data_IF_712739068294
#
_entry.id   IF_712739068294
#
_cell.length_a   1.000
_cell.length_b   1.000
_cell.length_c   1.000
_cell.angle_alpha   90.00
_cell.angle_beta   90.00
_cell.angle_gamma   90.00
#
_symmetry.space_group_name_H-M   'P 1'
#
loop_
_entity.id
_entity.type
_entity.pdbx_description
1 polymer ?
#
# COMPACT_ATOMS: atom_id res chain seq x y z
N UNK A 1 -70.60 12.05 -21.32
CA UNK A 1 -70.26 11.32 -20.57
C UNK A 1 -68.98 11.01 -21.07
N UNK A 2 -67.83 11.30 -21.08
CA UNK A 2 -66.72 10.55 -21.67
C UNK A 2 -65.07 10.93 -21.00
N UNK A 3 -64.90 10.53 -19.85
CA UNK A 3 -63.88 10.63 -18.46
C UNK A 3 -62.71 10.01 -18.97
N UNK A 4 -61.73 10.95 -19.84
CA UNK A 4 -60.27 11.28 -20.25
C UNK A 4 -59.39 10.10 -18.48
N UNK A 5 -59.36 9.19 -19.12
CA UNK A 5 -58.32 8.50 -18.17
C UNK A 5 -56.47 8.66 -17.84
N UNK A 6 -56.47 9.79 -16.98
CA UNK A 6 -54.91 10.13 -16.73
C UNK A 6 -54.34 9.22 -16.51
N UNK A 7 -53.42 8.88 -17.13
CA UNK A 7 -52.21 8.24 -17.41
C UNK A 7 -51.49 8.62 -16.14
N UNK A 8 -51.18 7.58 -15.32
CA UNK A 8 -50.10 7.13 -14.18
C UNK A 8 -48.56 7.87 -14.48
N UNK A 9 -48.64 8.61 -13.63
CA UNK A 9 -46.90 9.00 -13.74
C UNK A 9 -46.21 7.87 -13.59
N UNK A 10 -45.25 7.86 -14.28
CA UNK A 10 -44.25 6.60 -14.07
C UNK A 10 -43.45 7.16 -12.85
N UNK A 11 -42.94 6.42 -11.62
CA UNK A 11 -42.43 6.61 -10.76
C UNK A 11 -40.92 6.39 -10.89
N UNK A 12 -40.11 8.10 -10.85
CA UNK A 12 -38.76 7.96 -11.58
C UNK A 12 -38.03 7.67 -9.87
N UNK A 13 -37.04 6.53 -9.77
CA UNK A 13 -36.70 6.45 -8.54
C UNK A 13 -35.23 7.50 -8.57
N UNK A 14 -35.25 7.96 -7.25
CA UNK A 14 -33.84 9.04 -6.94
C UNK A 14 -32.86 8.34 -7.31
N UNK A 15 -32.00 8.61 -8.17
CA UNK A 15 -30.94 8.29 -8.55
C UNK A 15 -29.66 8.62 -6.93
N UNK A 16 -29.44 7.29 -5.99
CA UNK A 16 -28.16 7.81 -5.06
C UNK A 16 -27.16 8.30 -5.81
N UNK A 17 -26.54 9.17 -4.52
CA UNK A 17 -25.50 10.10 -5.56
C UNK A 17 -24.23 9.40 -5.64
N UNK A 18 -24.02 8.44 -4.36
CA UNK A 18 -23.07 7.37 -5.65
C UNK A 18 -22.58 6.03 -6.80
N UNK A 19 -24.12 5.98 -6.88
CA UNK A 19 -24.60 5.16 -8.61
C UNK A 19 -23.75 5.72 -9.70
N UNK A 20 -22.78 5.36 -10.72
CA UNK A 20 -22.31 5.61 -11.64
C UNK A 20 -23.07 5.98 -12.93
N UNK A 21 -24.31 6.98 -12.54
CA UNK A 21 -24.98 7.15 -14.22
C UNK A 21 -24.65 8.20 -15.21
N UNK A 22 -23.19 8.52 -15.05
CA UNK A 22 -22.83 9.56 -15.78
C UNK A 22 -21.81 9.24 -16.76
N UNK A 23 -21.82 9.01 -17.94
CA UNK A 23 -20.98 8.57 -18.83
C UNK A 23 -19.86 9.64 -19.74
N UNK A 24 -18.42 9.81 -19.52
CA UNK A 24 -17.81 10.57 -19.85
C UNK A 24 -16.72 10.08 -21.27
N UNK A 25 -16.92 10.84 -22.44
CA UNK A 25 -16.51 9.93 -23.76
C UNK A 25 -15.37 11.26 -24.21
N UNK A 26 -13.94 10.75 -24.94
CA UNK A 26 -13.11 10.97 -25.33
C UNK A 26 -12.73 9.90 -26.64
N UNK A 27 -12.52 11.08 -27.85
CA UNK A 27 -11.86 9.91 -29.03
C UNK A 27 -10.65 10.35 -28.66
N UNK A 28 -9.79 9.17 -29.08
CA UNK A 28 -8.36 8.77 -29.32
C UNK A 28 -8.30 8.19 -30.25
N UNK A 29 -6.57 8.36 -30.93
CA UNK A 29 -6.09 7.12 -31.48
C UNK A 29 -6.06 6.18 -31.35
N UNK A 30 -5.63 5.07 -31.78
CA UNK A 30 -5.36 3.74 -32.27
C UNK A 30 -3.95 3.41 -31.13
N UNK A 31 -3.19 4.48 -31.19
CA UNK A 31 -1.92 4.15 -30.65
C UNK A 31 -2.09 4.77 -28.91
N UNK A 32 -3.08 6.04 -28.88
CA UNK A 32 -3.36 6.57 -27.82
C UNK A 32 -4.26 5.38 -26.89
N UNK A 33 -4.85 5.04 -27.69
CA UNK A 33 -5.79 3.91 -26.83
C UNK A 33 -4.80 3.02 -26.41
N UNK A 34 -3.80 2.05 -27.25
CA UNK A 34 -3.09 1.36 -26.78
C UNK A 34 -2.31 1.37 -25.97
N UNK A 35 -1.30 2.57 -25.81
CA UNK A 35 -0.83 3.20 -24.77
C UNK A 35 -1.77 3.08 -23.44
N UNK A 36 -2.52 3.56 -23.13
CA UNK A 36 -3.93 3.93 -22.56
C UNK A 36 -4.17 2.03 -21.87
N UNK A 37 -4.60 1.44 -22.82
CA UNK A 37 -4.48 0.00 -22.03
C UNK A 37 -3.86 -0.58 -21.72
N UNK A 38 -2.17 -0.64 -22.45
CA UNK A 38 -0.78 -1.19 -21.60
C UNK A 38 -1.03 -0.56 -19.87
N UNK A 39 -1.06 0.97 -20.27
CA UNK A 39 -0.96 1.53 -18.55
C UNK A 39 -2.06 1.05 -17.69
N UNK A 40 -2.83 0.88 -18.04
CA UNK A 40 -3.98 0.14 -17.19
C UNK A 40 -3.44 -1.06 -16.84
N UNK A 41 -3.03 -2.04 -17.75
CA UNK A 41 -2.65 -3.28 -17.74
C UNK A 41 -1.53 -3.65 -16.24
N UNK A 42 -0.60 -2.56 -16.58
CA UNK A 42 0.60 -2.65 -16.10
C UNK A 42 -0.04 -2.77 -14.55
N UNK A 43 -0.64 -1.96 -14.07
CA UNK A 43 -1.48 -1.86 -12.81
C UNK A 43 -2.70 -2.66 -12.57
N UNK A 44 -2.88 -3.70 -13.14
CA UNK A 44 -4.13 -4.72 -13.14
C UNK A 44 -5.50 -3.56 -12.94
N UNK A 45 -5.58 -2.92 -13.69
CA UNK A 45 -6.95 -1.89 -13.72
C UNK A 45 -7.84 -2.15 -14.93
N UNK A 46 -9.15 -2.48 -15.08
CA UNK A 46 -9.68 -1.72 -16.59
C UNK A 46 -9.32 -0.15 -16.49
N UNK A 47 -9.54 -0.51 -18.48
CA UNK A 47 -9.30 0.99 -19.21
C UNK A 47 -10.22 2.41 -18.60
N UNK A 48 -11.37 1.75 -17.94
CA UNK A 48 -12.46 2.53 -17.46
C UNK A 48 -11.88 3.00 -16.12
N UNK A 49 -11.52 1.76 -15.11
CA UNK A 49 -10.99 2.44 -13.60
C UNK A 49 -9.92 3.41 -13.49
N UNK A 50 -8.62 2.79 -14.67
CA UNK A 50 -7.56 3.40 -14.77
C UNK A 50 -7.72 5.14 -14.99
N UNK A 51 -8.36 4.98 -16.17
CA UNK A 51 -9.18 6.43 -16.29
C UNK A 51 -9.26 7.43 -15.71
N UNK A 52 -10.32 6.97 -14.72
CA UNK A 52 -11.04 7.26 -13.75
C UNK A 52 -10.52 7.76 -12.28
N UNK A 53 -9.57 6.70 -11.81
CA UNK A 53 -8.64 7.07 -11.19
C UNK A 53 -7.75 8.24 -11.31
N UNK A 54 -7.31 8.35 -12.31
CA UNK A 54 -5.84 8.94 -12.89
C UNK A 54 -6.57 10.48 -13.17
N UNK A 55 -8.13 10.64 -13.59
CA UNK A 55 -8.44 12.06 -13.63
C UNK A 55 -9.04 12.46 -12.45
N UNK A 56 -9.66 11.72 -11.29
CA UNK A 56 -9.86 12.03 -10.01
C UNK A 56 -8.91 12.22 -8.89
N UNK A 57 -7.50 11.35 -8.94
CA UNK A 57 -6.71 11.56 -8.26
C UNK A 57 -5.57 12.38 -8.46
N UNK A 58 -5.44 13.43 -7.29
CA UNK A 58 -4.48 14.28 -6.93
C UNK A 58 -2.64 13.66 -6.96
N UNK A 59 -2.55 13.46 -7.92
CA UNK A 59 -1.22 13.40 -8.40
C UNK A 59 -0.54 11.30 -8.08
N UNK A 60 -1.33 10.62 -7.61
CA UNK A 60 -1.47 9.05 -7.54
C UNK A 60 -0.50 8.81 -8.73
N UNK A 61 0.71 8.30 -9.19
CA UNK A 61 0.84 7.26 -10.23
C UNK A 61 0.57 6.10 -10.02
N UNK A 62 0.07 5.11 -10.61
CA UNK A 62 -0.49 4.29 -10.92
C UNK A 62 0.73 3.31 -10.51
N UNK A 63 1.34 2.92 -9.25
CA UNK A 63 2.09 1.99 -9.09
C UNK A 63 1.61 0.56 -9.48
N UNK A 64 2.07 -0.60 -10.05
CA UNK A 64 2.12 -2.01 -9.70
C UNK A 64 1.69 -2.92 -8.67
N UNK A 65 0.83 -3.03 -8.01
CA UNK A 65 0.62 -3.59 -6.43
C UNK A 65 2.21 -4.48 -6.47
N UNK A 66 2.69 -5.14 -7.58
CA UNK A 66 3.18 -6.25 -7.32
C UNK A 66 5.19 -5.76 -7.17
N UNK A 67 5.31 -4.50 -7.95
CA UNK A 67 6.46 -3.88 -7.66
C UNK A 67 6.33 -3.60 -5.83
N UNK A 68 5.95 -2.90 -5.23
CA UNK A 68 5.87 -2.61 -4.22
C UNK A 68 5.81 -3.33 -3.17
N UNK A 69 4.89 -5.12 -3.72
CA UNK A 69 5.16 -6.05 -2.97
C UNK A 69 6.60 -6.79 -2.58
N UNK A 70 7.17 -6.67 -3.94
CA UNK A 70 8.53 -7.26 -4.28
C UNK A 70 9.32 -6.35 -3.33
N UNK A 71 9.58 -5.34 -3.52
CA UNK A 71 10.19 -3.98 -2.95
C UNK A 71 10.03 -4.32 -1.11
N UNK A 72 9.12 -4.66 -0.90
CA UNK A 72 8.35 -5.34 0.31
C UNK A 72 9.30 -5.61 0.93
N UNK A 73 9.19 -7.07 0.67
CA UNK A 73 9.87 -8.23 0.77
C UNK A 73 11.45 -8.89 0.47
N UNK A 74 12.34 -8.18 -0.38
CA UNK A 74 13.74 -7.71 -0.11
C UNK A 74 14.11 -7.06 0.95
N UNK A 75 13.47 -5.76 1.23
CA UNK A 75 13.18 -4.96 2.57
C UNK A 75 13.07 -6.06 3.79
N UNK A 76 11.93 -6.63 3.92
CA UNK A 76 12.18 -7.45 4.90
C UNK A 76 13.00 -8.76 5.26
N UNK A 77 12.97 -9.54 4.26
CA UNK A 77 14.81 -10.26 4.37
C UNK A 77 15.94 -9.23 4.96
N UNK A 78 16.29 -8.61 4.32
CA UNK A 78 17.41 -7.49 4.94
C UNK A 78 17.48 -7.23 6.48
N UNK A 79 15.91 -6.80 6.44
CA UNK A 79 15.98 -6.49 8.27
C UNK A 79 15.99 -8.04 9.18
N UNK A 80 15.41 -8.97 8.84
CA UNK A 80 15.77 -9.97 9.60
C UNK A 80 17.07 -10.61 8.92
N UNK A 81 18.04 -10.65 8.38
CA UNK A 81 19.47 -10.88 8.52
C UNK A 81 20.46 -9.61 9.54
N UNK A 82 19.74 -8.91 9.61
CA UNK A 82 19.82 -7.44 10.43
C UNK A 82 20.00 -8.07 11.99
N UNK A 83 18.48 -8.53 11.66
CA UNK A 83 18.19 -9.33 13.51
C UNK A 83 18.58 -10.70 14.00
N UNK A 84 19.52 -11.39 12.90
CA UNK A 84 20.14 -12.80 12.95
C UNK A 84 21.60 -11.94 13.43
N UNK A 85 22.17 -11.50 13.34
CA UNK A 85 23.35 -10.47 13.13
C UNK A 85 23.24 -10.49 14.95
N UNK A 86 22.44 -9.49 15.58
CA UNK A 86 21.82 -8.96 16.48
C UNK A 86 21.80 -9.87 17.67
N UNK A 87 20.76 -10.87 17.19
CA UNK A 87 20.57 -11.97 18.02
C UNK A 87 22.10 -12.96 18.20
N UNK A 88 23.14 -12.60 17.24
CA UNK A 88 24.27 -13.45 17.72
C UNK A 88 24.78 -13.06 18.68
N UNK A 89 25.43 -11.39 18.35
CA UNK A 89 25.96 -10.53 19.06
C UNK A 89 25.03 -10.82 21.07
N UNK A 90 24.06 -10.55 21.25
CA UNK A 90 23.57 -10.39 22.66
C UNK A 90 23.54 -12.51 22.77
N UNK A 91 23.69 -13.20 22.06
CA UNK A 91 24.23 -14.74 22.43
C UNK A 91 25.51 -14.64 23.02
N UNK A 92 26.36 -13.94 21.73
CA UNK A 92 28.32 -14.11 22.55
C UNK A 92 27.75 -12.83 23.66
N UNK A 93 27.93 -11.58 23.90
CA UNK A 93 27.20 -11.13 24.72
C UNK A 93 26.95 -11.66 26.28
N UNK A 94 26.16 -12.24 26.28
CA UNK A 94 25.52 -13.62 27.29
C UNK A 94 26.44 -14.06 27.65
N UNK A 95 27.32 -14.92 26.87
CA UNK A 95 28.44 -16.16 27.06
C UNK A 95 28.77 -15.41 27.89
N UNK A 96 30.35 -14.23 27.26
CA UNK A 96 30.95 -13.36 28.08
C UNK A 96 30.77 -13.07 29.37
N UNK A 97 29.20 -12.43 29.18
CA UNK A 97 28.82 -12.44 30.65
C UNK A 97 28.95 -13.44 31.43
N UNK A 98 28.55 -14.31 31.48
CA UNK A 98 28.50 -15.62 31.95
C UNK A 98 30.01 -16.41 32.41
N UNK A 99 30.70 -15.86 31.74
CA UNK A 99 32.16 -15.78 31.96
C UNK A 99 33.29 -15.19 33.31
N UNK A 100 32.23 -14.06 33.25
CA UNK A 100 33.13 -12.98 33.91
C UNK A 100 33.61 -12.06 32.85
N UNK A 101 34.01 -11.90 32.10
CA UNK A 101 34.71 -11.76 31.30
C UNK A 101 33.80 -10.29 30.03
N UNK A 102 32.82 -10.16 30.04
CA UNK A 102 31.89 -9.16 29.71
C UNK A 102 32.15 -7.40 30.47
N UNK A 103 32.76 -6.84 29.53
CA UNK A 103 32.79 -5.35 30.26
C UNK A 103 31.49 -4.83 30.43
N UNK A 104 31.43 -4.14 31.73
CA UNK A 104 30.15 -3.50 31.70
C UNK A 104 29.52 -2.42 30.72
N UNK A 105 30.69 -1.74 30.19
CA UNK A 105 30.53 -0.75 29.27
C UNK A 105 29.98 -1.11 27.85
N UNK A 106 30.79 -2.52 27.40
CA UNK A 106 30.52 -2.74 26.29
C UNK A 106 28.49 -3.64 26.02
N UNK A 107 28.52 -4.02 27.40
CA UNK A 107 27.50 -4.54 27.14
C UNK A 107 26.25 -3.52 27.64
N UNK A 108 26.64 -2.15 27.98
CA UNK A 108 25.52 -0.76 28.18
C UNK A 108 25.62 -0.45 26.98
N UNK A 109 27.00 0.08 26.00
CA UNK A 109 26.75 0.74 24.30
C UNK A 109 26.32 -0.37 23.35
N UNK A 110 25.97 -1.93 23.89
CA UNK A 110 25.26 -2.79 23.12
C UNK A 110 23.33 -2.56 23.49
N UNK A 111 23.52 -2.21 24.52
CA UNK A 111 21.94 -2.10 24.85
C UNK A 111 21.12 -0.66 24.25
N UNK A 112 21.90 0.48 24.74
CA UNK A 112 21.69 1.49 24.32
C UNK A 112 21.81 1.51 22.77
N UNK A 113 22.57 0.78 21.76
CA UNK A 113 22.28 0.54 20.11
C UNK A 113 21.12 -0.36 19.86
N UNK A 114 20.81 -1.31 21.09
CA UNK A 114 19.41 -2.25 20.57
C UNK A 114 18.41 -1.44 21.13
N UNK A 115 18.64 -0.78 22.00
CA UNK A 115 17.22 -0.08 21.92
C UNK A 115 16.76 1.30 21.37
N UNK A 116 17.54 1.22 20.11
CA UNK A 116 17.71 2.70 19.01
C UNK A 116 17.06 1.62 18.11
N UNK A 117 17.16 0.58 17.46
CA UNK A 117 17.15 -0.20 16.46
C UNK A 117 15.61 -0.56 16.91
N UNK A 118 15.35 -1.21 18.23
CA UNK A 118 13.27 -1.50 18.62
C UNK A 118 13.02 -0.55 18.17
N UNK A 119 13.29 0.82 18.55
CA UNK A 119 12.66 1.66 18.39
C UNK A 119 12.23 2.25 16.76
N UNK A 120 13.44 2.16 15.93
CA UNK A 120 13.24 2.31 14.64
C UNK A 120 12.60 1.22 14.15
N UNK A 121 12.72 0.14 14.22
CA UNK A 121 11.85 -0.92 13.85
C UNK A 121 10.32 -0.96 14.23
N UNK A 122 10.24 -0.54 15.12
CA UNK A 122 8.48 -0.27 15.72
C UNK A 122 7.79 0.58 15.06
N UNK A 123 8.62 1.72 14.64
CA UNK A 123 7.85 2.57 13.57
C UNK A 123 7.83 2.23 12.11
N UNK A 124 8.85 1.66 12.13
CA UNK A 124 8.43 1.13 10.35
C UNK A 124 7.35 -0.17 10.19
N UNK A 125 7.43 -1.05 11.38
CA UNK A 125 6.26 -1.32 11.15
C UNK A 125 5.29 -0.79 11.44
N UNK A 126 5.10 -0.06 11.65
CA UNK A 126 3.59 0.99 12.29
C UNK A 126 3.02 1.73 10.53
N UNK A 127 4.32 2.48 10.10
CA UNK A 127 4.28 3.08 8.93
C UNK A 127 3.72 1.75 8.02
N UNK A 128 4.49 0.88 7.61
CA UNK A 128 4.22 -0.35 7.09
C UNK A 128 2.83 -0.94 6.75
N UNK A 129 2.48 -1.14 8.35
CA UNK A 129 0.93 -1.13 8.31
C UNK A 129 -0.30 -0.33 8.27
N UNK A 130 0.26 0.70 8.19
CA UNK A 130 -0.73 1.69 7.66
C UNK A 130 -0.81 2.06 6.09
N UNK A 131 0.73 1.93 5.64
CA UNK A 131 0.62 1.77 4.07
C UNK A 131 0.09 0.77 3.49
N UNK A 132 0.01 -0.58 4.08
CA UNK A 132 -0.54 -1.79 3.44
C UNK A 132 -2.09 -1.95 3.32
N UNK A 133 -3.12 -1.22 4.37
CA UNK A 133 -4.47 -1.24 4.72
C UNK A 133 -4.82 0.08 3.87
N UNK A 134 -4.17 0.95 3.02
CA UNK A 134 -4.22 2.03 1.94
C UNK A 134 -4.56 1.30 0.70
N UNK A 135 -3.96 -0.50 0.38
CA UNK A 135 -3.74 -0.37 -0.93
C UNK A 135 -4.79 -1.95 -0.56
N UNK A 136 -5.64 -2.11 0.43
CA UNK A 136 -6.38 -2.96 0.47
C UNK A 136 -7.76 -2.18 0.78
#
# INVERSE_FOLDING_TARGET
MEQRKKRKKLYKPEIKKDFKCKIVKARVSIEEFESIKDKANTVNLSVSEFLRRRALSEGSTAFNPKDIIEHFFRYTGAVNKVGVNINQVTNYLNYLKNQGRAEAKEVEEFNKLFHKYVLVMTELNGIMKKELKKIK
#
